data_IF_030101767579
#
_entry.id   IF_030101767579
#
_cell.length_a   1.000
_cell.length_b   1.000
_cell.length_c   1.000
_cell.angle_alpha   90.00
_cell.angle_beta   90.00
_cell.angle_gamma   90.00
#
_symmetry.space_group_name_H-M   'P 1'
#
loop_
_entity.id
_entity.type
_entity.pdbx_description
1 polymer ?
#
# COMPACT_ATOMS: atom_id res chain seq x y z
N UNK A 1 1.80 -12.65 -34.44
CA UNK A 1 0.98 -12.66 -33.11
C UNK A 1 1.32 -12.74 -32.08
N UNK A 2 2.52 -12.04 -31.69
CA UNK A 2 3.21 -12.01 -30.38
C UNK A 2 3.97 -10.74 -30.05
N UNK A 3 2.57 -10.01 -29.04
CA UNK A 3 2.76 -8.70 -28.88
C UNK A 3 1.31 -7.92 -28.41
N UNK A 4 1.66 -8.45 -26.92
CA UNK A 4 0.60 -8.35 -26.19
C UNK A 4 0.03 -8.45 -24.59
N UNK A 5 0.97 -9.55 -23.88
CA UNK A 5 1.45 -9.91 -23.46
C UNK A 5 2.34 -8.97 -22.19
N UNK A 6 3.15 -8.37 -22.91
CA UNK A 6 4.11 -7.65 -21.86
C UNK A 6 3.33 -6.16 -21.33
N UNK A 7 2.11 -5.81 -21.69
CA UNK A 7 1.45 -4.54 -21.00
C UNK A 7 0.78 -5.61 -19.69
N UNK A 8 0.36 -6.24 -19.29
CA UNK A 8 -0.36 -6.55 -18.57
C UNK A 8 0.12 -7.72 -17.56
N UNK A 9 1.46 -7.65 -17.50
CA UNK A 9 2.52 -8.16 -16.57
C UNK A 9 2.99 -7.17 -15.42
N UNK A 10 3.36 -6.36 -16.37
CA UNK A 10 3.99 -4.89 -15.09
C UNK A 10 2.90 -3.82 -14.16
N UNK A 11 1.42 -3.68 -14.94
CA UNK A 11 0.45 -3.73 -13.79
C UNK A 11 0.03 -4.50 -12.76
N UNK A 12 -0.14 -5.75 -12.78
CA UNK A 12 -0.12 -7.11 -12.14
C UNK A 12 0.90 -6.74 -10.27
N UNK A 13 2.13 -6.53 -11.59
CA UNK A 13 3.69 -6.63 -10.54
C UNK A 13 3.33 -5.36 -9.65
N UNK A 14 3.29 -4.13 -9.87
CA UNK A 14 3.06 -3.07 -9.04
C UNK A 14 2.17 -2.88 -7.81
N UNK A 15 1.08 -3.89 -8.22
CA UNK A 15 0.34 -3.90 -6.88
C UNK A 15 1.09 -4.47 -5.31
N UNK A 16 1.96 -5.00 -5.95
CA UNK A 16 2.88 -6.20 -4.19
C UNK A 16 4.20 -4.92 -4.50
N UNK A 17 4.71 -4.22 -5.05
CA UNK A 17 5.86 -3.79 -4.44
C UNK A 17 5.59 -2.48 -4.13
N UNK A 18 4.35 -1.65 -4.27
CA UNK A 18 3.80 -0.84 -3.52
C UNK A 18 3.79 -0.90 -1.68
N UNK A 19 4.09 -1.97 -1.57
CA UNK A 19 3.13 -2.81 -0.06
C UNK A 19 3.89 -2.17 1.15
N UNK A 20 5.58 -2.68 1.21
CA UNK A 20 6.05 -2.57 2.35
C UNK A 20 6.07 -1.27 2.66
N UNK A 21 5.19 -0.02 2.39
CA UNK A 21 4.87 1.44 2.52
C UNK A 21 4.06 1.87 2.16
N UNK A 22 3.20 1.08 1.56
CA UNK A 22 1.77 1.94 1.13
C UNK A 22 0.53 2.26 2.03
N UNK A 23 0.97 2.69 3.11
CA UNK A 23 0.15 3.49 3.94
C UNK A 23 -0.05 5.01 4.05
N UNK A 24 -0.09 5.27 2.63
CA UNK A 24 -0.50 6.49 2.23
C UNK A 24 -0.26 6.68 0.55
N UNK A 25 -0.88 5.68 -0.12
CA UNK A 25 -0.71 6.28 -1.98
C UNK A 25 -2.30 5.58 -1.98
N UNK A 26 -3.33 6.56 -1.97
CA UNK A 26 -4.55 6.25 -2.69
C UNK A 26 -4.24 7.86 -4.02
N UNK A 27 -3.69 6.90 -4.71
CA UNK A 27 -3.28 7.10 -6.28
C UNK A 27 -4.74 7.63 -6.99
N UNK A 28 -5.58 8.88 -6.75
CA UNK A 28 -6.80 9.30 -7.53
C UNK A 28 -6.32 8.93 -8.99
N UNK A 29 -6.94 7.89 -9.99
CA UNK A 29 -6.82 7.62 -11.17
C UNK A 29 -7.19 8.65 -12.20
N UNK A 30 -7.98 10.25 -11.48
CA UNK A 30 -8.54 10.63 -12.65
C UNK A 30 -7.96 11.35 -13.42
N UNK A 31 -6.85 11.35 -13.97
CA UNK A 31 -6.18 12.29 -14.70
C UNK A 31 -5.63 11.79 -15.97
N UNK A 32 -6.30 10.40 -16.60
CA UNK A 32 -5.39 9.86 -17.78
C UNK A 32 -6.88 9.85 -19.20
N UNK A 33 -8.14 10.66 -18.81
CA UNK A 33 -9.31 10.84 -20.20
C UNK A 33 -8.84 12.44 -20.34
N UNK A 34 -8.21 12.36 -21.65
CA UNK A 34 -8.56 13.72 -22.75
C UNK A 34 -7.40 14.54 -22.55
N UNK A 35 -6.41 14.08 -23.09
CA UNK A 35 -5.61 14.82 -24.37
C UNK A 35 -5.89 15.31 -25.27
N UNK A 36 -5.88 16.29 -25.65
CA UNK A 36 -6.06 16.95 -27.43
C UNK A 36 -5.14 16.86 -27.54
N UNK A 37 -4.89 16.77 -28.94
CA UNK A 37 -3.85 16.58 -29.75
C UNK A 37 -3.02 18.12 -29.77
N UNK A 38 -1.84 18.60 -29.34
CA UNK A 38 -0.95 19.58 -29.47
C UNK A 38 -0.70 20.40 -30.98
N UNK A 39 -1.02 21.88 -31.24
CA UNK A 39 -0.52 22.67 -32.00
C UNK A 39 0.87 23.28 -31.59
N UNK A 40 1.74 23.17 -32.32
CA UNK A 40 2.77 24.09 -32.49
C UNK A 40 3.18 25.35 -32.25
N UNK A 41 3.87 25.69 -31.52
CA UNK A 41 4.18 26.91 -31.37
C UNK A 41 4.50 27.25 -29.54
N UNK A 42 5.89 27.46 -29.28
CA UNK A 42 6.32 28.37 -29.22
C UNK A 42 7.91 28.16 -28.02
N UNK A 43 9.19 28.51 -28.67
CA UNK A 43 10.05 27.67 -27.59
C UNK A 43 10.28 28.58 -26.35
N UNK A 44 9.69 28.44 -25.41
CA UNK A 44 10.53 28.92 -23.48
C UNK A 44 10.94 28.06 -23.26
N UNK A 45 12.50 28.93 -22.99
CA UNK A 45 13.58 28.25 -22.51
C UNK A 45 13.33 28.52 -21.11
N UNK A 46 12.70 27.12 -20.44
CA UNK A 46 12.67 27.16 -19.15
C UNK A 46 14.11 26.20 -18.66
N UNK A 47 14.60 26.52 -17.65
CA UNK A 47 15.84 25.81 -16.44
C UNK A 47 15.08 24.66 -15.73
N UNK A 48 14.98 23.68 -16.18
CA UNK A 48 15.15 22.27 -16.09
C UNK A 48 16.15 22.51 -14.77
N UNK A 49 15.52 22.75 -13.96
CA UNK A 49 16.26 22.40 -12.18
C UNK A 49 16.64 21.18 -12.14
N UNK A 50 17.68 20.13 -12.49
CA UNK A 50 17.87 19.06 -12.33
C UNK A 50 18.67 18.74 -10.65
N UNK A 51 17.53 18.94 -9.62
CA UNK A 51 17.98 18.75 -8.65
C UNK A 51 18.24 17.22 -8.80
N UNK A 52 19.49 16.94 -8.92
CA UNK A 52 20.16 15.96 -8.42
C UNK A 52 20.81 15.52 -7.24
N UNK A 53 20.46 16.05 -6.06
CA UNK A 53 20.07 16.35 -5.47
C UNK A 53 19.98 14.56 -4.93
N UNK A 54 21.22 13.80 -5.21
CA UNK A 54 21.05 12.43 -4.57
C UNK A 54 20.61 12.59 -2.97
N UNK A 55 19.36 11.94 -2.56
CA UNK A 55 18.68 11.71 -1.55
C UNK A 55 19.31 10.71 -0.65
N UNK A 56 20.32 11.59 0.18
CA UNK A 56 20.80 10.52 1.41
C UNK A 56 19.46 9.97 1.86
N UNK A 57 19.33 8.63 1.86
CA UNK A 57 18.25 7.24 2.50
C UNK A 57 19.42 7.20 3.95
N UNK A 58 18.29 7.38 4.67
CA UNK A 58 18.83 6.80 6.18
C UNK A 58 19.26 5.42 6.07
N UNK A 59 20.48 5.31 6.37
CA UNK A 59 21.34 3.32 5.41
C UNK A 59 20.43 2.32 7.09
N UNK A 60 19.63 2.72 8.09
CA UNK A 60 19.06 1.74 8.13
C UNK A 60 17.10 1.41 8.15
N UNK A 61 16.75 2.40 7.16
CA UNK A 61 15.94 2.51 6.42
C UNK A 61 15.90 1.36 5.14
N UNK A 62 17.11 1.58 4.69
CA UNK A 62 17.15 0.90 3.58
C UNK A 62 17.20 -0.43 3.98
N UNK A 63 18.29 -1.44 4.86
CA UNK A 63 18.56 -2.07 5.37
C UNK A 63 17.38 -3.15 5.99
N UNK A 64 16.53 -2.53 6.35
CA UNK A 64 15.19 -2.77 6.95
C UNK A 64 14.66 -3.06 5.90
N UNK A 65 14.29 -2.03 4.91
CA UNK A 65 13.43 -2.83 3.66
C UNK A 65 14.41 -4.01 2.68
N UNK A 66 15.19 -3.86 3.01
CA UNK A 66 15.90 -5.16 2.15
C UNK A 66 15.68 -6.69 3.17
N UNK A 67 15.78 -6.47 4.06
CA UNK A 67 15.15 -7.39 4.83
C UNK A 67 13.53 -7.69 4.95
N UNK A 68 13.11 -6.58 5.35
CA UNK A 68 11.57 -7.20 4.74
C UNK A 68 11.04 -7.54 3.48
N UNK A 69 11.66 -7.33 2.19
CA UNK A 69 11.25 -7.80 0.90
C UNK A 69 12.22 -9.47 1.16
N UNK A 70 13.29 -9.35 1.75
CA UNK A 70 13.56 -10.78 2.08
C UNK A 70 12.56 -11.85 2.52
N UNK A 71 12.33 -11.65 3.56
CA UNK A 71 11.15 -12.12 4.90
C UNK A 71 9.75 -12.24 3.53
N UNK A 72 9.33 -11.13 2.79
CA UNK A 72 8.06 -11.76 1.88
C UNK A 72 8.43 -12.31 0.98
N UNK A 73 9.84 -12.47 0.02
CA UNK A 73 9.68 -13.23 -0.86
C UNK A 73 10.05 -14.56 0.13
N UNK A 74 10.38 -14.75 0.92
CA UNK A 74 10.49 -16.39 1.42
C UNK A 74 9.04 -17.04 1.98
N UNK A 75 7.96 -16.16 2.47
CA UNK A 75 7.06 -16.51 2.16
C UNK A 75 5.90 -16.74 1.62
N UNK A 76 6.22 -15.90 0.28
CA UNK A 76 6.11 -16.04 -1.08
C UNK A 76 6.23 -17.74 -1.69
N UNK A 77 7.54 -17.35 -2.09
CA UNK A 77 7.97 -19.09 -2.52
C UNK A 77 7.77 -20.26 -1.20
N UNK A 78 7.86 -20.01 -0.01
CA UNK A 78 6.80 -21.19 0.92
C UNK A 78 5.60 -21.67 0.67
N UNK A 79 4.61 -20.78 0.22
CA UNK A 79 3.31 -20.56 0.42
C UNK A 79 2.77 -20.96 -1.02
N UNK A 80 2.87 -20.36 -2.36
CA UNK A 80 3.09 -20.44 -3.83
C UNK A 80 3.83 -21.30 -4.32
N UNK A 81 2.95 -22.15 -5.01
CA UNK A 81 3.41 -23.19 -6.51
C UNK A 81 4.39 -22.46 -7.00
N UNK A 82 4.78 -22.62 -7.85
CA UNK A 82 5.08 -22.14 -9.11
C UNK A 82 4.18 -21.28 -10.23
N UNK A 83 2.85 -22.52 -10.45
CA UNK A 83 2.27 -21.87 -11.68
C UNK A 83 1.56 -20.49 -10.97
N UNK A 84 1.06 -20.93 -9.84
CA UNK A 84 0.57 -19.21 -8.71
C UNK A 84 1.15 -18.26 -8.85
N UNK A 85 2.75 -18.35 -8.82
CA UNK A 85 3.43 -17.06 -9.01
C UNK A 85 3.06 -16.58 -10.31
N UNK A 86 3.30 -17.78 -11.43
CA UNK A 86 3.31 -17.19 -12.56
C UNK A 86 1.95 -16.60 -13.12
N UNK A 87 0.73 -17.10 -12.57
CA UNK A 87 -0.16 -16.60 -12.78
C UNK A 87 -1.04 -15.58 -12.41
N UNK A 88 -0.98 -15.18 -10.76
CA UNK A 88 -0.83 -14.21 -10.00
C UNK A 88 0.18 -12.76 -10.00
N UNK A 89 1.39 -13.45 -10.29
CA UNK A 89 2.38 -12.16 -10.25
C UNK A 89 2.83 -12.03 -11.42
N UNK A 90 3.08 -13.26 -12.15
CA UNK A 90 4.01 -13.25 -13.29
C UNK A 90 5.11 -13.45 -13.13
N UNK A 91 5.65 -14.09 -11.56
CA UNK A 91 6.93 -14.53 -11.55
C UNK A 91 6.98 -15.91 -12.19
N UNK A 92 8.05 -15.87 -12.72
CA UNK A 92 8.35 -17.16 -13.23
C UNK A 92 9.69 -17.52 -12.92
N UNK A 93 10.27 -16.98 -11.99
CA UNK A 93 11.87 -16.97 -11.18
C UNK A 93 11.78 -17.94 -10.14
N UNK A 94 13.21 -17.83 -9.69
CA UNK A 94 13.43 -18.12 -8.15
C UNK A 94 12.60 -17.32 -7.07
N UNK A 95 13.63 -17.00 -5.57
CA UNK A 95 13.51 -16.59 -4.73
C UNK A 95 14.32 -14.95 -5.15
N UNK A 96 15.66 -15.39 -5.56
CA UNK A 96 16.53 -14.41 -5.95
C UNK A 96 15.89 -13.05 -6.89
N UNK A 97 15.29 -13.98 -7.56
CA UNK A 97 14.59 -13.08 -8.75
C UNK A 97 13.44 -12.09 -8.41
N UNK A 98 12.70 -12.56 -7.05
CA UNK A 98 11.76 -11.38 -5.99
C UNK A 98 12.76 -10.75 -6.08
N UNK A 99 13.49 -10.77 -4.91
CA UNK A 99 13.91 -9.82 -4.35
C UNK A 99 15.14 -8.63 -5.12
N UNK A 100 15.52 -9.24 -6.50
CA UNK A 100 15.58 -8.07 -7.25
C UNK A 100 14.52 -7.44 -7.62
N UNK A 101 13.56 -7.88 -8.53
CA UNK A 101 12.19 -7.54 -8.70
C UNK A 101 11.99 -5.94 -7.37
N UNK A 102 11.59 -7.14 -6.93
CA UNK A 102 10.83 -5.99 -5.40
C UNK A 102 11.91 -4.61 -4.97
N UNK A 103 13.45 -4.99 -5.21
CA UNK A 103 13.80 -3.75 -4.97
C UNK A 103 14.49 -2.89 -6.11
N UNK A 104 13.98 -3.22 -7.23
CA UNK A 104 13.80 -2.41 -8.60
C UNK A 104 12.91 -1.54 -8.49
N UNK A 105 11.89 -1.82 -7.88
CA UNK A 105 10.58 -1.38 -7.65
C UNK A 105 10.75 0.49 -6.67
N UNK A 106 10.90 1.88 -7.33
CA UNK A 106 10.90 2.96 -6.67
C UNK A 106 10.32 3.44 -5.09
N UNK A 107 10.73 2.14 -4.41
CA UNK A 107 10.69 2.35 -2.65
C UNK A 107 11.39 3.58 -2.19
N UNK A 108 12.38 4.27 -3.32
CA UNK A 108 13.31 5.31 -2.65
C UNK A 108 12.39 6.66 -2.96
N UNK A 109 11.72 6.74 -3.65
CA UNK A 109 10.53 7.83 -2.90
C UNK A 109 9.78 7.94 -1.40
N UNK A 110 9.45 6.71 -1.34
CA UNK A 110 8.94 6.40 0.62
C UNK A 110 10.04 6.70 1.17
N UNK A 111 11.08 6.09 1.27
CA UNK A 111 12.17 6.00 2.02
C UNK A 111 13.01 7.23 2.22
N UNK A 112 13.01 7.94 0.82
CA UNK A 112 13.10 9.34 0.97
C UNK A 112 12.06 10.34 1.63
N UNK A 113 10.94 10.14 1.59
CA UNK A 113 9.89 10.94 2.38
C UNK A 113 10.18 10.25 3.78
N UNK A 114 10.14 8.98 4.28
CA UNK A 114 10.70 8.59 5.46
C UNK A 114 11.54 9.48 6.50
N UNK A 115 13.19 9.56 5.81
CA UNK A 115 14.01 9.97 6.23
C UNK A 115 14.16 11.56 6.11
N UNK A 116 13.06 12.04 5.31
CA UNK A 116 12.69 13.20 5.20
C UNK A 116 12.04 13.52 6.74
N UNK A 117 10.90 12.58 6.90
CA UNK A 117 10.06 12.63 8.16
C UNK A 117 10.84 12.47 9.63
N UNK A 118 11.77 11.94 9.50
CA UNK A 118 12.60 11.67 10.88
C UNK A 118 13.37 13.05 10.56
N UNK A 119 14.15 13.13 9.87
CA UNK A 119 15.25 14.78 9.97
C UNK A 119 14.12 15.85 10.66
N UNK A 120 13.25 15.54 10.21
CA UNK A 120 11.94 17.08 10.36
C UNK A 120 11.05 16.55 11.74
N UNK A 121 11.81 15.30 12.52
CA UNK A 121 11.18 14.99 14.14
C UNK A 121 9.56 15.07 14.23
N UNK A 122 9.39 14.38 12.85
CA UNK A 122 7.49 13.87 12.38
C UNK A 122 7.60 12.61 12.86
N UNK A 123 8.19 11.59 12.48
CA UNK A 123 8.09 10.10 13.35
C UNK A 123 9.29 9.59 13.97
N UNK A 124 9.74 8.87 14.59
CA UNK A 124 10.39 8.30 14.62
C UNK A 124 10.50 6.87 14.29
N UNK A 125 11.45 6.21 14.39
CA UNK A 125 11.68 5.19 12.84
C UNK A 125 12.36 4.01 14.42
N UNK A 126 11.51 2.85 14.48
CA UNK A 126 11.85 1.88 15.41
C UNK A 126 12.54 0.28 14.70
N UNK A 127 13.68 0.06 14.33
CA UNK A 127 14.50 -0.81 14.05
C UNK A 127 14.01 -2.46 14.91
N UNK A 128 13.51 -2.00 15.74
CA UNK A 128 13.17 -3.50 16.79
C UNK A 128 12.31 -3.92 16.47
N UNK A 129 11.13 -2.65 16.15
CA UNK A 129 9.78 -3.40 15.41
C UNK A 129 9.79 -3.70 14.16
N UNK A 130 10.50 -3.23 13.59
CA UNK A 130 11.04 -3.97 11.81
C UNK A 130 11.22 -5.28 12.14
N UNK A 131 12.80 -5.38 12.89
CA UNK A 131 12.65 -6.79 12.79
C UNK A 131 11.58 -7.67 12.99
N UNK A 132 10.91 -6.89 13.93
CA UNK A 132 9.86 -7.96 14.19
C UNK A 132 8.87 -8.47 13.39
N UNK A 133 8.61 -7.73 12.90
CA UNK A 133 7.89 -7.27 11.27
C UNK A 133 8.12 -8.66 10.61
N UNK A 134 9.81 -8.09 10.24
CA UNK A 134 10.48 -9.24 9.20
C UNK A 134 9.90 -10.96 9.61
N UNK A 135 10.24 -11.24 11.19
CA UNK A 135 10.38 -11.98 11.84
C UNK A 135 8.60 -13.15 11.57
N UNK A 136 7.70 -11.97 11.88
CA UNK A 136 6.14 -12.16 11.91
C UNK A 136 5.77 -12.79 10.96
N UNK A 137 6.74 -12.11 9.35
CA UNK A 137 6.53 -12.77 8.17
C UNK A 137 7.04 -14.06 7.92
N UNK A 138 7.88 -14.43 8.50
CA UNK A 138 8.44 -15.64 8.34
C UNK A 138 7.57 -16.78 9.28
N UNK A 139 7.15 -16.13 10.47
CA UNK A 139 6.42 -17.09 11.06
C UNK A 139 4.91 -17.59 10.49
N UNK A 140 4.23 -16.27 9.43
CA UNK A 140 3.12 -16.60 8.84
C UNK A 140 2.83 -17.89 8.73
N UNK A 141 1.57 -18.88 8.57
CA UNK A 141 1.26 -20.17 8.25
C UNK A 141 0.44 -19.34 6.99
N UNK A 142 0.89 -20.26 5.71
CA UNK A 142 0.36 -19.94 4.24
C UNK A 142 -1.46 -19.71 4.32
N UNK A 143 -2.42 -20.58 5.35
CA UNK A 143 -3.75 -20.27 5.25
C UNK A 143 -3.75 -19.22 6.08
N UNK A 144 -3.12 -18.44 6.60
CA UNK A 144 -3.34 -17.11 7.18
C UNK A 144 -3.09 -15.95 6.20
N UNK A 145 -2.13 -15.99 5.23
CA UNK A 145 -1.88 -15.41 4.89
C UNK A 145 -2.59 -14.98 2.86
N UNK A 146 -3.15 -13.93 2.79
CA UNK A 146 -4.28 -14.02 2.32
C UNK A 146 -4.13 -12.72 1.61
N UNK A 147 -4.07 -12.36 0.32
CA UNK A 147 -4.76 -11.07 -0.80
C UNK A 147 -4.45 -9.66 0.66
N UNK A 148 -5.79 -10.02 1.14
CA UNK A 148 -6.38 -9.11 2.32
C UNK A 148 -5.80 -8.83 3.29
N UNK A 149 -4.68 -9.88 3.57
CA UNK A 149 -3.98 -9.88 5.15
C UNK A 149 -3.55 -8.22 4.96
N UNK A 150 -3.79 -7.34 6.10
CA UNK A 150 -3.58 -6.47 5.63
C UNK A 150 -1.76 -6.37 6.36
N UNK A 151 -0.43 -7.31 5.25
CA UNK A 151 0.09 -7.92 6.35
C UNK A 151 1.02 -7.06 6.23
N UNK A 152 1.44 -6.07 6.12
CA UNK A 152 2.07 -4.73 6.28
C UNK A 152 1.35 -4.01 7.44
N UNK A 153 0.52 -3.61 7.80
CA UNK A 153 -0.34 -3.65 8.94
C UNK A 153 -0.32 -3.57 10.15
N UNK A 154 -0.70 -5.20 10.16
CA UNK A 154 -1.41 -6.03 11.32
C UNK A 154 -0.48 -7.46 11.66
N UNK A 155 0.85 -7.26 10.93
CA UNK A 155 1.63 -8.00 11.33
C UNK A 155 2.39 -7.62 12.51
N UNK A 156 2.79 -8.04 14.03
CA UNK A 156 3.01 -7.17 14.54
C UNK A 156 5.00 -6.68 14.48
N UNK A 157 4.80 -5.38 15.19
CA UNK A 157 5.85 -4.64 14.63
C UNK A 157 5.52 -3.95 13.20
N UNK A 158 4.82 -4.36 12.10
CA UNK A 158 4.77 -3.70 11.27
C UNK A 158 4.24 -2.14 11.12
N UNK A 159 3.49 -2.08 11.48
CA UNK A 159 3.00 -0.54 12.37
C UNK A 159 3.69 0.47 13.14
N UNK A 160 4.52 -0.76 14.60
CA UNK A 160 4.92 -0.03 14.96
C UNK A 160 6.47 0.47 14.92
N UNK A 161 6.89 -0.02 13.65
CA UNK A 161 8.46 0.52 13.30
C UNK A 161 8.41 1.69 12.69
N UNK A 162 7.31 2.52 12.68
CA UNK A 162 6.81 4.38 12.45
C UNK A 162 5.67 4.94 13.33
N UNK A 163 6.47 5.27 14.13
CA UNK A 163 6.11 5.90 15.41
C UNK A 163 5.84 7.83 15.08
N UNK A 164 4.14 7.58 14.86
CA UNK A 164 4.03 9.37 15.07
C UNK A 164 4.20 10.23 15.78
N UNK A 165 4.49 11.49 15.70
CA UNK A 165 5.31 12.06 16.67
C UNK A 165 4.24 13.91 16.35
N UNK A 166 3.36 13.53 15.42
CA UNK A 166 2.58 15.19 14.83
C UNK A 166 1.64 15.00 15.56
N UNK A 167 0.83 15.80 16.68
CA UNK A 167 -0.21 15.97 17.06
C UNK A 167 -1.24 16.16 16.96
N UNK A 168 -2.68 16.17 16.56
CA UNK A 168 -3.68 17.15 16.10
C UNK A 168 -3.43 18.07 16.32
N UNK A 169 -3.80 18.33 15.01
CA UNK A 169 -3.42 20.02 14.54
C UNK A 169 -1.96 20.57 14.51
N UNK A 170 -1.58 19.74 14.25
CA UNK A 170 -0.23 19.50 13.82
C UNK A 170 0.52 19.35 11.99
N UNK A 171 1.34 20.24 11.64
CA UNK A 171 1.42 20.59 10.35
C UNK A 171 2.32 18.70 9.77
N UNK A 172 1.89 18.19 8.75
CA UNK A 172 2.09 16.90 8.33
C UNK A 172 2.48 16.57 6.61
N UNK A 173 3.06 15.88 6.51
CA UNK A 173 2.99 15.70 4.93
C UNK A 173 2.65 14.04 4.54
N UNK A 174 2.36 13.13 5.28
CA UNK A 174 2.20 12.08 5.35
C UNK A 174 1.47 11.59 6.40
N UNK A 175 0.08 10.47 6.58
CA UNK A 175 -0.86 10.17 7.09
C UNK A 175 0.03 9.04 8.29
N UNK A 176 1.15 9.07 8.26
CA UNK A 176 1.26 8.10 9.39
C UNK A 176 2.65 8.98 10.19
N UNK A 177 2.63 10.36 9.79
CA UNK A 177 3.33 11.28 10.54
C UNK A 177 2.51 11.57 11.71
N UNK A 178 1.20 11.33 11.44
CA UNK A 178 0.27 12.12 12.57
C UNK A 178 -0.19 11.20 13.99
N UNK A 179 -0.31 11.19 14.78
CA UNK A 179 -0.76 10.62 15.83
C UNK A 179 -2.10 9.91 15.97
N UNK A 180 -2.87 10.89 15.04
CA UNK A 180 -4.34 10.73 14.69
C UNK A 180 -4.78 10.13 13.49
N UNK A 181 -3.27 9.52 12.53
CA UNK A 181 -3.25 8.87 11.66
C UNK A 181 -3.87 9.86 10.35
N UNK A 182 -4.60 10.34 9.92
CA UNK A 182 -5.28 11.58 9.31
C UNK A 182 -4.43 12.54 8.88
N UNK A 183 -3.41 13.03 7.53
CA UNK A 183 -3.09 14.02 7.83
C UNK A 183 -3.79 14.70 6.39
N UNK A 184 -4.65 16.08 6.45
CA UNK A 184 -6.05 16.30 6.03
C UNK A 184 -5.17 17.54 4.96
N UNK A 185 -5.35 17.42 3.67
CA UNK A 185 -5.21 18.16 2.45
C UNK A 185 -6.41 19.31 2.28
N UNK A 186 -5.90 20.93 2.95
CA UNK A 186 -6.98 21.58 2.46
C UNK A 186 -7.89 21.77 1.01
N UNK A 187 -6.60 21.58 0.18
CA UNK A 187 -6.62 21.85 -1.25
C UNK A 187 -5.59 20.82 -2.14
N UNK A 188 -5.90 19.99 -2.97
CA UNK A 188 -5.39 19.11 -3.64
C UNK A 188 -4.13 19.52 -4.20
N UNK A 189 -2.76 19.47 -4.32
CA UNK A 189 -2.21 19.88 -4.20
C UNK A 189 -1.18 20.96 -3.54
N UNK A 190 -1.72 21.04 -2.03
CA UNK A 190 -0.89 21.55 -0.98
C UNK A 190 0.09 20.55 -0.67
N UNK A 191 1.46 21.40 -0.44
CA UNK A 191 2.73 21.04 -0.06
C UNK A 191 2.50 20.39 1.51
N UNK A 192 1.53 20.30 2.38
CA UNK A 192 1.30 19.86 3.74
C UNK A 192 0.12 20.06 4.51
N UNK A 193 -0.29 18.93 4.83
CA UNK A 193 -1.95 19.27 5.62
C UNK A 193 -1.64 19.37 6.68
N UNK A 194 -2.81 19.22 7.76
CA UNK A 194 -2.79 19.40 9.56
C UNK A 194 -3.25 17.70 9.86
N UNK A 195 -2.70 17.37 10.82
CA UNK A 195 -3.27 15.96 11.27
C UNK A 195 -4.57 16.66 12.11
N UNK A 196 -5.55 16.03 11.65
CA UNK A 196 -7.02 15.61 12.08
C UNK A 196 -7.67 14.08 12.49
N UNK A 197 -8.46 14.38 13.37
CA UNK A 197 -8.91 12.87 13.70
C UNK A 197 -9.48 12.52 12.81
N UNK A 198 -9.64 10.76 12.65
CA UNK A 198 -10.36 10.47 11.56
C UNK A 198 -12.02 10.60 11.21
N UNK A 199 -12.99 10.47 10.75
CA UNK A 199 -13.78 11.16 10.87
C UNK A 199 -15.09 9.93 11.61
N UNK A 200 -15.92 10.33 12.28
CA UNK A 200 -16.84 9.40 13.14
C UNK A 200 -17.89 8.76 11.99
N UNK A 201 -18.56 8.17 12.73
CA UNK A 201 -19.89 7.31 11.80
C UNK A 201 -20.96 8.81 11.36
N UNK A 202 -21.69 8.83 10.64
CA UNK A 202 -22.60 10.17 9.59
C UNK A 202 -21.48 11.11 9.35
N UNK A 203 -20.23 11.13 9.47
CA UNK A 203 -19.65 12.25 9.38
C UNK A 203 -19.31 12.15 7.63
N UNK A 204 -18.67 13.07 7.34
CA UNK A 204 -17.99 13.26 5.92
C UNK A 204 -16.53 12.60 5.29
N UNK A 205 -16.61 11.47 4.67
CA UNK A 205 -14.99 11.36 4.39
C UNK A 205 -14.12 12.33 3.91
N UNK A 206 -12.94 12.08 4.52
CA UNK A 206 -12.50 12.78 3.77
C UNK A 206 -10.94 11.83 3.51
N UNK A 207 -10.84 11.65 2.20
CA UNK A 207 -9.48 10.87 1.28
C UNK A 207 -9.87 9.56 1.93
N UNK A 208 -11.64 8.99 2.06
CA UNK A 208 -11.94 7.46 2.00
C UNK A 208 -11.53 7.45 3.91
N UNK A 209 -11.05 8.10 4.34
CA UNK A 209 -10.79 7.82 6.18
C UNK A 209 -11.58 7.73 6.64
N UNK A 210 -12.13 7.07 7.49
CA UNK A 210 -13.18 7.04 8.16
C UNK A 210 -12.37 6.38 9.88
N UNK A 211 -12.68 6.02 11.07
CA UNK A 211 -12.72 5.65 12.17
C UNK A 211 -12.92 4.20 12.50
N UNK A 212 -12.03 3.42 12.88
CA UNK A 212 -12.10 2.18 12.81
C UNK A 212 -13.17 1.24 12.94
N UNK A 213 -13.30 0.41 11.92
CA UNK A 213 -14.67 -0.37 12.02
C UNK A 213 -15.54 0.41 10.84
N UNK A 214 -15.36 1.58 10.68
CA UNK A 214 -16.10 2.19 9.36
C UNK A 214 -15.34 2.59 7.77
N UNK A 215 -16.12 2.55 6.82
CA UNK A 215 -15.74 2.85 5.55
C UNK A 215 -16.26 3.94 4.90
N UNK A 216 -16.10 4.73 4.25
CA UNK A 216 -16.57 5.99 3.20
C UNK A 216 -17.62 5.26 2.30
N UNK A 217 -19.30 5.75 2.43
CA UNK A 217 -19.96 5.21 1.17
C UNK A 217 -19.33 6.37 0.69
N UNK A 218 -18.79 5.72 -0.99
CA UNK A 218 -18.91 6.82 -1.88
C UNK A 218 -20.03 7.41 -2.71
N UNK A 219 -21.39 7.09 -2.18
CA UNK A 219 -22.60 7.79 -2.80
C UNK A 219 -22.90 8.91 -1.75
N UNK A 220 -22.87 8.66 -0.89
CA UNK A 220 -23.47 9.87 0.28
C UNK A 220 -21.98 10.12 0.99
N UNK A 221 -20.45 10.04 0.55
CA UNK A 221 -19.73 10.82 1.28
C UNK A 221 -19.33 10.53 2.75
N UNK A 222 -19.94 9.73 3.30
CA UNK A 222 -20.13 9.61 4.33
C UNK A 222 -19.27 8.21 4.95
N UNK A 223 -18.57 8.33 6.35
CA UNK A 223 -18.11 7.17 6.65
C UNK A 223 -19.14 6.58 7.79
N UNK A 224 -19.80 5.29 7.23
CA UNK A 224 -20.85 4.35 7.26
C UNK A 224 -20.35 2.65 7.86
N UNK A 225 -20.94 2.00 9.19
CA UNK A 225 -20.41 0.76 9.54
C UNK A 225 -19.48 -0.06 8.35
N UNK A 226 -18.94 -0.84 8.26
CA UNK A 226 -18.91 -1.79 7.71
C UNK A 226 -19.51 -3.27 7.87
N UNK A 227 -19.54 -3.47 6.55
CA UNK A 227 -20.91 -4.76 6.05
C UNK A 227 -20.33 -5.56 7.03
N UNK A 228 -21.08 -6.92 7.35
CA UNK A 228 -20.26 -8.14 7.48
C UNK A 228 -20.63 -9.34 6.57
N UNK A 229 -20.37 -10.37 6.57
CA UNK A 229 -20.12 -11.57 5.80
C UNK A 229 -21.28 -11.87 5.36
N UNK A 230 -21.72 -12.04 4.06
CA UNK A 230 -23.00 -12.39 2.92
C UNK A 230 -23.39 -10.99 2.75
N UNK A 231 -22.90 -9.74 3.34
CA UNK A 231 -24.17 -8.74 2.33
C UNK A 231 -22.95 -8.08 1.19
N UNK A 232 -23.69 -7.39 0.45
CA UNK A 232 -23.57 -7.48 -0.91
C UNK A 232 -22.58 -6.39 -0.50
N UNK A 233 -21.37 -5.94 -1.36
CA UNK A 233 -20.29 -4.99 -1.27
C UNK A 233 -20.26 -4.51 -3.24
N UNK A 234 -19.24 -3.17 -2.61
CA UNK A 234 -18.39 -2.58 -4.28
C UNK A 234 -17.02 -2.90 -4.23
N UNK A 235 -16.58 -2.87 -2.76
CA UNK A 235 -14.63 -2.95 -2.69
C UNK A 235 -14.97 -3.68 -1.15
N UNK A 236 -13.75 -4.03 -1.20
CA UNK A 236 -12.96 -4.64 0.25
C UNK A 236 -13.08 -3.87 1.20
N UNK A 237 -13.39 -2.88 1.47
CA UNK A 237 -12.86 -1.72 2.65
C UNK A 237 -14.45 -1.68 3.29
N UNK A 238 -15.68 -1.87 2.33
CA UNK A 238 -17.09 -1.94 2.51
C UNK A 238 -17.22 -2.83 3.73
N UNK A 239 -16.49 -4.12 3.61
CA UNK A 239 -16.38 -5.07 4.49
C UNK A 239 -15.63 -5.17 5.71
N UNK A 240 -16.06 -6.23 6.83
CA UNK A 240 -15.59 -5.68 8.30
C UNK A 240 -14.56 -7.18 8.05
N UNK A 241 -14.72 -8.31 7.21
CA UNK A 241 -13.66 -9.16 6.94
C UNK A 241 -12.29 -8.55 5.86
N UNK A 242 -12.67 -7.47 5.61
CA UNK A 242 -11.66 -6.76 4.65
C UNK A 242 -11.66 -7.37 2.94
N UNK A 243 -12.83 -8.26 2.97
CA UNK A 243 -12.97 -9.02 1.67
C UNK A 243 -14.27 -8.52 0.97
N UNK A 244 -14.38 -8.85 -0.41
CA UNK A 244 -15.34 -8.14 -1.30
C UNK A 244 -15.25 -9.43 -2.67
N UNK A 245 -15.90 -10.68 -2.21
CA UNK A 245 -15.39 -11.59 -3.03
C UNK A 245 -16.36 -12.00 -4.03
N UNK A 246 -16.44 -12.09 -5.47
CA UNK A 246 -17.29 -12.56 -6.09
C UNK A 246 -17.96 -14.09 -5.93
N UNK A 247 -19.10 -14.90 -6.35
CA UNK A 247 -19.80 -15.83 -6.91
C UNK A 247 -19.72 -16.28 -8.07
N UNK A 248 -19.86 -17.37 -8.34
CA UNK A 248 -20.03 -18.34 -9.65
C UNK A 248 -21.14 -16.77 -10.84
N UNK A 249 -22.12 -16.41 -9.93
CA UNK A 249 -23.23 -15.54 -11.11
C UNK A 249 -22.11 -14.06 -11.27
N UNK A 250 -20.75 -13.94 -10.24
CA UNK A 250 -20.27 -12.10 -10.45
C UNK A 250 -20.96 -11.83 -9.48
N UNK A 251 -21.96 -12.04 -9.03
CA UNK A 251 -22.38 -11.53 -7.80
C UNK A 251 -21.50 -11.16 -6.47
N UNK A 252 -21.22 -9.97 -5.67
CA UNK A 252 -20.72 -9.47 -4.62
C UNK A 252 -21.30 -9.32 -3.43
N UNK A 253 -20.08 -10.30 -2.55
CA UNK A 253 -20.57 -9.92 -1.33
C UNK A 253 -19.18 -10.24 -0.12
N UNK A 254 -19.68 -9.46 1.01
CA UNK A 254 -18.09 -9.70 1.99
C UNK A 254 -18.28 -10.95 2.33
N UNK A 255 -16.83 -11.43 2.39
CA UNK A 255 -16.62 -12.93 2.43
C UNK A 255 -14.98 -12.89 3.36
N UNK A 256 -14.96 -14.17 4.51
CA UNK A 256 -13.81 -14.47 4.95
C UNK A 256 -12.56 -13.76 3.47
N UNK A 257 -11.41 -13.54 4.31
CA UNK A 257 -10.16 -13.29 3.03
C UNK A 257 -9.58 -14.62 2.37
N UNK A 258 -9.83 -14.63 1.27
CA UNK A 258 -9.09 -16.23 0.77
C UNK A 258 -7.37 -16.20 0.71
N UNK A 259 -7.30 -17.41 0.82
CA UNK A 259 -5.64 -17.41 1.20
C UNK A 259 -5.40 -16.68 -0.19
N UNK A 260 -3.82 -16.13 -0.08
CA UNK A 260 -3.07 -15.59 -1.36
C UNK A 260 -2.54 -16.75 -2.16
N UNK A 261 -2.32 -18.17 -1.83
CA UNK A 261 -2.23 -19.27 -2.71
C UNK A 261 -3.08 -20.57 -1.84
N UNK A 262 -3.45 -21.25 -2.79
CA UNK A 262 -4.26 -22.23 -2.69
C UNK A 262 -3.75 -23.96 -2.53
N UNK A 263 -2.61 -24.02 -3.37
CA UNK A 263 -1.42 -25.13 -3.59
C UNK A 263 -0.97 -25.15 -2.24
N UNK A 264 -0.44 -24.58 -1.72
CA UNK A 264 0.03 -24.89 -0.36
C UNK A 264 -0.78 -25.55 0.92
N UNK A 265 -2.25 -25.69 0.25
CA UNK A 265 -3.13 -26.04 1.76
C UNK A 265 -3.40 -27.63 1.66
N UNK A 266 -2.92 -28.65 -0.05
CA UNK A 266 -3.25 -29.72 -0.09
C UNK A 266 -1.87 -30.44 0.11
N UNK A 267 -0.94 -30.32 1.15
CA UNK A 267 0.69 -30.93 1.19
C UNK A 267 1.00 -31.13 2.41
N UNK A 268 0.05 -31.35 3.71
CA UNK A 268 0.38 -31.26 4.65
C UNK A 268 -0.48 -32.51 5.59
#
# INVERSE_FOLDING_TARGET
>A
MYRTKLHSAHFKWLCIAGVVLACGCSQSNDKFKNAKEPSTADAGTDGTSSADGDQIIDPTLASTQEELIEAECSLLYRCCSPTELDERFGIDGDEAECTDFQSAVPTSIHLANLTTSIEQGRITFDAGMAQLCAESYLAQDCSEWTMLSPARTRLPGCIEMIIPEVEEGGRCKQNYECTTEVCKYEQPGDEFGTCVTRAAENEPCFDAQCATGLYCDVFDDKCIPQKQDGQACLDDEECLSGACSSDANGDRFCSPPAPLCVSGLDEE
#
